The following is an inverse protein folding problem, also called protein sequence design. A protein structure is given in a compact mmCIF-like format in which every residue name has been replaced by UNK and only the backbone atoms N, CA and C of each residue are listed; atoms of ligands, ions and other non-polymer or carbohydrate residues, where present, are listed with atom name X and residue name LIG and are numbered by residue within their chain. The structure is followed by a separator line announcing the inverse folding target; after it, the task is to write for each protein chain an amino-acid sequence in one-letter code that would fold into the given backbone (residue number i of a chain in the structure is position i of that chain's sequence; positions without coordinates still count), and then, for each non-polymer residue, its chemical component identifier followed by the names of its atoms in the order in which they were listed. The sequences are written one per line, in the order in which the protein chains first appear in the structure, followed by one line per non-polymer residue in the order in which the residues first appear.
data_IF_833288629862
#
_entry.id   IF_833288629862
#
_cell.length_a   1.000
_cell.length_b   1.000
_cell.length_c   1.000
_cell.angle_alpha   90.00
_cell.angle_beta   90.00
_cell.angle_gamma   90.00
#
_symmetry.space_group_name_H-M   'P 1'
#
loop_
_entity.id
_entity.type
_entity.pdbx_description
1 polymer ?
#
# COMPACT_ATOMS: atom_id res chain seq x y z
N UNK A 1 -12.32 50.18 0.26
CA UNK A 1 -12.96 49.08 0.51
C UNK A 1 -12.34 47.76 -0.29
N UNK A 2 -11.27 48.13 -1.55
CA UNK A 2 -11.07 46.48 -2.29
C UNK A 2 -9.68 45.87 -1.24
N UNK A 3 -8.69 46.88 -0.87
CA UNK A 3 -7.46 46.45 -0.17
C UNK A 3 -7.93 46.08 1.94
N UNK A 4 -9.08 46.34 1.86
CA UNK A 4 -9.27 45.51 3.34
C UNK A 4 -9.61 44.16 2.94
N UNK A 5 -10.40 43.46 2.04
CA UNK A 5 -10.82 42.12 1.85
C UNK A 5 -9.38 41.15 1.38
N UNK A 6 -8.47 42.23 0.67
CA UNK A 6 -7.30 41.29 0.51
C UNK A 6 -6.71 41.34 1.35
N UNK A 7 -6.70 41.80 2.16
CA UNK A 7 -5.55 41.68 3.48
C UNK A 7 -6.71 40.22 4.43
N UNK A 8 -8.10 40.52 4.60
CA UNK A 8 -8.50 39.92 5.17
C UNK A 8 -8.24 37.84 4.93
N UNK A 9 -7.87 37.92 3.36
CA UNK A 9 -8.29 36.91 2.46
C UNK A 9 -6.40 36.23 2.39
N UNK A 10 -6.08 36.88 2.82
CA UNK A 10 -4.04 36.86 3.42
C UNK A 10 -4.07 36.37 4.53
N UNK A 11 -4.55 36.86 5.68
CA UNK A 11 -4.74 36.47 6.77
C UNK A 11 -5.02 34.96 7.08
N UNK A 12 -6.27 34.83 6.47
CA UNK A 12 -7.43 33.49 6.27
C UNK A 12 -6.37 32.68 5.90
N UNK A 13 -5.98 32.81 4.74
CA UNK A 13 -4.90 31.36 3.89
C UNK A 13 -3.48 31.67 4.81
N UNK A 14 -2.88 32.27 5.84
CA UNK A 14 -1.65 32.35 6.63
C UNK A 14 -2.17 31.91 8.15
N UNK A 15 -3.63 31.62 8.47
CA UNK A 15 -4.15 31.00 9.68
C UNK A 15 -4.40 29.60 9.81
N UNK A 16 -4.55 29.13 8.50
CA UNK A 16 -5.00 27.74 7.68
C UNK A 16 -3.68 26.65 7.30
N UNK A 17 -2.38 27.53 7.36
CA UNK A 17 -1.21 26.75 6.71
C UNK A 17 -1.61 26.42 5.53
N UNK A 18 -2.20 27.13 4.67
CA UNK A 18 -2.43 26.87 3.38
C UNK A 18 -1.52 27.98 2.00
N UNK A 19 -0.38 27.49 2.19
CA UNK A 19 0.41 28.13 0.37
C UNK A 19 0.07 27.72 -0.52
N UNK A 20 -1.18 27.97 -1.06
CA UNK A 20 -1.59 27.42 -1.90
C UNK A 20 -0.85 28.25 -3.48
N UNK A 21 -0.14 27.88 -3.63
CA UNK A 21 1.09 28.15 -4.85
C UNK A 21 -0.04 27.46 -5.91
N UNK A 22 -1.36 28.48 -6.44
CA UNK A 22 -1.93 28.01 -7.89
C UNK A 22 -0.55 27.85 -9.06
N UNK A 23 0.42 26.88 -9.21
CA UNK A 23 0.99 26.39 -10.66
C UNK A 23 0.02 25.83 -10.84
N UNK A 24 -0.15 25.65 -12.52
CA UNK A 24 -0.84 24.95 -13.19
C UNK A 24 0.21 23.26 -13.41
N UNK A 25 0.22 22.76 -12.07
CA UNK A 25 0.94 21.46 -12.31
C UNK A 25 0.12 20.27 -11.66
N UNK A 26 -0.20 19.44 -12.33
CA UNK A 26 -1.15 18.09 -11.46
C UNK A 26 -0.43 17.31 -10.24
N UNK A 27 0.93 17.75 -10.20
CA UNK A 27 1.29 17.19 -9.80
C UNK A 27 2.03 17.76 -8.20
N UNK A 28 1.74 18.76 -8.18
CA UNK A 28 1.83 19.72 -6.94
C UNK A 28 0.72 19.24 -5.75
N UNK A 29 -0.67 19.10 -6.40
CA UNK A 29 -1.50 18.56 -5.65
C UNK A 29 -1.98 17.34 -5.17
N UNK A 30 -0.86 16.35 -6.17
CA UNK A 30 -1.36 15.18 -5.66
C UNK A 30 0.09 14.84 -4.64
N UNK A 31 1.22 15.81 -5.03
CA UNK A 31 2.12 15.79 -3.38
C UNK A 31 1.64 16.17 -2.03
N UNK A 32 0.80 17.33 -2.06
CA UNK A 32 -0.09 17.84 -0.77
C UNK A 32 -0.49 17.45 -0.05
N UNK A 33 -1.48 16.22 -1.09
CA UNK A 33 -2.45 15.28 -0.30
C UNK A 33 -1.55 14.22 0.12
N UNK A 34 -0.71 13.64 0.02
CA UNK A 34 0.38 12.65 0.71
C UNK A 34 0.68 13.27 1.50
N UNK A 35 1.18 14.47 2.12
CA UNK A 35 1.59 15.57 2.71
C UNK A 35 0.85 15.33 3.90
N UNK A 36 -0.33 15.52 3.99
CA UNK A 36 -1.65 15.46 5.18
C UNK A 36 -1.62 14.26 6.04
N UNK A 37 -1.03 13.60 6.23
CA UNK A 37 -0.89 12.23 7.10
C UNK A 37 -0.52 12.58 8.43
N UNK A 38 -0.95 13.01 9.19
CA UNK A 38 -0.94 13.68 10.64
C UNK A 38 -0.73 11.92 11.25
N UNK A 39 0.48 11.55 11.56
CA UNK A 39 0.61 10.41 11.93
C UNK A 39 1.41 10.56 13.76
N UNK A 40 0.94 11.46 14.49
CA UNK A 40 0.62 12.46 15.50
C UNK A 40 -0.45 11.89 15.72
N UNK A 41 -1.53 11.70 14.79
CA UNK A 41 -3.07 11.36 15.08
C UNK A 41 -3.05 10.06 16.02
N UNK A 42 -3.72 10.06 17.32
CA UNK A 42 -4.19 8.95 17.71
C UNK A 42 -4.99 7.95 17.23
N UNK A 43 -5.97 8.00 16.36
CA UNK A 43 -6.92 7.20 15.17
C UNK A 43 -6.02 6.39 15.02
N UNK A 44 -6.64 4.92 14.22
CA UNK A 44 -5.77 3.77 14.02
C UNK A 44 -5.88 4.07 12.29
N UNK A 45 -4.36 3.48 11.78
CA UNK A 45 -4.77 3.46 10.37
C UNK A 45 -5.49 2.24 9.93
N UNK A 46 -6.47 2.55 8.63
CA UNK A 46 -7.35 2.03 7.91
C UNK A 46 -6.64 0.73 6.51
N UNK A 47 -6.85 -0.41 6.73
CA UNK A 47 -5.86 -0.76 5.91
C UNK A 47 -7.01 -1.88 4.92
N UNK A 48 -6.79 -1.83 3.89
CA UNK A 48 -7.65 -3.11 3.11
C UNK A 48 -6.78 -3.83 2.62
N UNK A 49 -7.16 -5.11 1.97
CA UNK A 49 -6.76 -5.69 0.26
C UNK A 49 -7.99 -7.06 0.00
N UNK A 50 -7.44 -7.44 -0.48
CA UNK A 50 -8.64 -8.50 -1.54
C UNK A 50 -8.95 -9.76 -0.67
N UNK A 51 -7.87 -10.28 -0.26
CA UNK A 51 -7.72 -11.51 1.10
C UNK A 51 -7.18 -11.63 1.75
N UNK A 52 -6.37 -12.80 2.04
CA UNK A 52 -5.00 -12.82 3.25
C UNK A 52 -4.13 -12.08 2.80
N UNK A 53 -3.59 -11.92 1.79
CA UNK A 53 -2.22 -11.69 1.07
C UNK A 53 -2.00 -9.86 1.66
N UNK A 54 -2.89 -9.09 1.81
CA UNK A 54 -2.42 -7.94 2.92
C UNK A 54 -2.03 -7.89 4.29
N UNK A 55 -2.39 -9.15 4.61
CA UNK A 55 -1.43 -9.33 5.98
C UNK A 55 0.27 -9.61 6.32
N UNK A 56 0.72 -9.85 4.94
CA UNK A 56 2.13 -9.28 4.28
C UNK A 56 2.60 -7.93 4.89
N UNK A 57 1.55 -7.15 4.24
CA UNK A 57 1.98 -5.59 4.16
C UNK A 57 1.72 -4.80 5.83
N UNK A 58 0.35 -5.71 6.39
CA UNK A 58 0.19 -5.52 7.96
C UNK A 58 1.17 -5.96 8.89
N UNK A 59 2.13 -7.08 8.32
CA UNK A 59 3.33 -7.71 9.15
C UNK A 59 4.48 -6.41 9.26
N UNK A 60 4.57 -6.24 7.54
CA UNK A 60 6.12 -5.12 7.76
C UNK A 60 5.80 -3.54 8.60
N UNK A 61 4.20 -3.42 7.96
CA UNK A 61 4.02 -1.84 9.06
C UNK A 61 4.65 -2.06 10.46
N UNK A 62 3.42 -3.46 10.89
CA UNK A 62 3.80 -3.56 12.51
C UNK A 62 5.40 -3.72 13.11
N UNK A 63 6.10 -4.40 12.01
CA UNK A 63 7.91 -4.30 12.35
C UNK A 63 8.23 -2.82 12.66
N UNK A 64 7.77 -1.85 11.76
CA UNK A 64 8.52 -0.64 11.71
C UNK A 64 7.62 0.12 12.65
N UNK A 65 6.44 0.07 13.08
CA UNK A 65 5.71 1.02 13.69
C UNK A 65 4.31 0.02 14.48
N UNK A 66 5.22 -0.51 15.74
CA UNK A 66 4.63 -1.58 16.56
C UNK A 66 3.47 -1.03 17.64
N UNK A 67 3.65 0.58 17.49
CA UNK A 67 2.43 1.13 18.39
C UNK A 67 0.83 1.53 17.73
N UNK A 68 0.97 1.59 16.06
CA UNK A 68 0.27 1.89 15.34
C UNK A 68 -1.20 1.04 15.46
N UNK A 69 -2.46 1.56 15.91
CA UNK A 69 -3.69 0.75 15.85
C UNK A 69 -3.58 0.44 14.36
N UNK A 70 -4.45 -0.72 13.65
CA UNK A 70 -4.03 -0.91 12.55
C UNK A 70 -5.36 -1.47 12.63
N UNK A 71 -6.56 -1.26 11.82
CA UNK A 71 -7.64 -1.76 11.02
C UNK A 71 -7.67 -2.51 9.72
N UNK A 72 -7.57 -3.55 9.94
CA UNK A 72 -7.71 -4.20 8.88
C UNK A 72 -9.04 -4.68 8.09
N UNK A 73 -9.17 -4.90 6.94
CA UNK A 73 -10.44 -5.29 6.17
C UNK A 73 -9.85 -6.13 4.90
N UNK A 74 -10.26 -7.28 5.04
CA UNK A 74 -10.02 -8.27 4.16
C UNK A 74 -11.53 -8.34 3.01
N UNK A 75 -11.43 -7.93 2.16
CA UNK A 75 -12.55 -8.49 1.31
C UNK A 75 -12.73 -9.72 0.46
N UNK A 76 -12.92 -10.66 1.31
CA UNK A 76 -12.38 -12.59 1.00
C UNK A 76 -13.89 -12.44 0.69
N UNK A 77 -14.76 -12.37 0.44
CA UNK A 77 -16.22 -12.32 -0.22
C UNK A 77 -15.69 -11.97 -2.08
N UNK A 78 -15.12 -11.28 -1.95
CA UNK A 78 -15.32 -10.41 -3.21
C UNK A 78 -13.41 -11.27 -4.08
N UNK A 79 -12.50 -12.12 -3.40
CA UNK A 79 -11.48 -12.18 -3.94
C UNK A 79 -11.84 -13.45 -5.10
N UNK A 80 -10.67 -12.91 -6.10
CA UNK A 80 -9.61 -12.86 -6.51
C UNK A 80 -9.65 -11.11 -7.26
N UNK A 81 -9.67 -10.32 -6.59
CA UNK A 81 -9.26 -8.71 -7.45
C UNK A 81 -8.71 -8.59 -8.51
N UNK A 82 -7.59 -9.49 -8.78
CA UNK A 82 -6.81 -9.79 -9.96
C UNK A 82 -7.47 -9.91 -11.22
N UNK A 83 -9.19 -10.64 -11.67
CA UNK A 83 -9.62 -11.35 -12.66
C UNK A 83 -10.95 -10.10 -12.67
N UNK A 84 -11.02 -9.35 -11.79
CA UNK A 84 -12.05 -8.03 -12.31
C UNK A 84 -11.90 -6.72 -12.75
N UNK A 85 -13.13 -6.20 -13.45
CA UNK A 85 -13.54 -5.47 -14.63
C UNK A 85 -12.65 -3.84 -13.38
N UNK A 86 -12.12 -2.77 -14.12
CA UNK A 86 -11.46 -1.70 -13.63
C UNK A 86 -12.99 -1.37 -13.08
N UNK A 87 -13.42 -0.85 -13.23
CA UNK A 87 -14.83 -0.93 -12.50
C UNK A 87 -15.29 -1.07 -10.97
N UNK A 88 -15.57 -2.24 -11.37
CA UNK A 88 -15.64 -3.31 -9.78
C UNK A 88 -14.49 -2.53 -9.06
N UNK A 89 -13.66 -2.91 -9.54
CA UNK A 89 -12.76 -2.45 -8.45
C UNK A 89 -12.72 -1.40 -7.53
N UNK A 90 -13.20 0.06 -8.51
CA UNK A 90 -13.64 0.96 -7.93
C UNK A 90 -14.76 0.78 -7.11
N UNK A 91 -15.37 0.20 -7.47
CA UNK A 91 -16.72 0.46 -6.58
C UNK A 91 -16.29 -0.87 -5.17
N UNK A 92 -15.93 -1.78 -5.72
CA UNK A 92 -15.06 -2.67 -4.19
C UNK A 92 -14.30 -1.85 -3.34
N UNK A 93 -13.38 -0.80 -4.28
CA UNK A 93 -12.44 -0.24 -3.36
C UNK A 93 -13.32 1.08 -2.42
N UNK A 94 -13.93 1.19 -2.95
CA UNK A 94 -15.03 2.40 -2.24
C UNK A 94 -15.91 1.88 -1.17
N UNK A 95 -16.13 0.85 -1.12
CA UNK A 95 -17.46 -0.30 -0.23
C UNK A 95 -16.16 -0.65 0.72
N UNK A 96 -14.72 -0.20 0.85
CA UNK A 96 -14.09 -0.54 1.67
C UNK A 96 -13.31 0.59 2.39
N UNK A 97 -13.46 1.23 1.65
CA UNK A 97 -12.93 2.96 2.21
C UNK A 97 -14.16 3.35 3.37
N UNK A 98 -15.24 3.22 2.89
CA UNK A 98 -16.78 3.90 3.68
C UNK A 98 -16.49 2.70 4.88
N UNK A 99 -16.42 1.38 4.27
CA UNK A 99 -16.26 0.54 6.22
C UNK A 99 -15.11 1.58 6.96
N UNK A 100 -13.83 1.77 6.63
CA UNK A 100 -12.83 1.72 7.12
C UNK A 100 -12.84 3.41 7.66
N UNK A 101 -13.85 4.32 6.70
CA UNK A 101 -14.22 5.53 7.61
C UNK A 101 -15.01 5.53 8.50
N UNK A 102 -16.03 4.56 8.68
CA UNK A 102 -16.80 4.55 9.79
C UNK A 102 -16.08 3.98 11.35
N UNK A 103 -14.71 3.68 10.89
CA UNK A 103 -14.04 3.23 11.89
C UNK A 103 -13.29 4.19 12.57
N UNK A 104 -13.26 5.53 12.12
CA UNK A 104 -12.69 6.56 12.29
C UNK A 104 -11.39 7.07 12.47
N UNK A 105 -10.81 6.32 10.70
CA UNK A 105 -9.20 5.94 10.57
C UNK A 105 -8.73 7.47 10.26
N UNK A 106 -6.97 7.29 10.66
CA UNK A 106 -6.35 8.67 10.22
C UNK A 106 -5.81 8.62 9.03
N UNK A 107 -5.84 7.65 8.98
CA UNK A 107 -5.48 7.18 6.86
C UNK A 107 -5.87 6.02 6.26
N UNK A 108 -5.73 5.58 4.86
CA UNK A 108 -5.93 5.05 4.56
C UNK A 108 -4.99 4.27 3.75
N UNK A 109 -4.98 2.83 3.78
CA UNK A 109 -3.20 1.58 2.76
C UNK A 109 -4.45 0.92 2.00
N UNK A 110 -4.46 1.16 0.85
CA UNK A 110 -4.76 -0.16 -0.23
C UNK A 110 -3.05 -1.01 -0.25
N UNK A 111 -3.49 -2.28 0.34
CA UNK A 111 -2.31 -3.15 0.26
C UNK A 111 -2.33 -3.72 -1.06
N UNK A 112 -3.84 -4.38 -1.32
CA UNK A 112 -3.77 -5.05 -2.83
C UNK A 112 -3.32 -3.84 -3.85
N UNK A 113 -2.37 -4.71 -4.56
CA UNK A 113 -1.59 -4.07 -6.07
C UNK A 113 -2.70 -3.96 -6.89
N UNK A 114 -3.76 -5.26 -7.35
CA UNK A 114 -4.75 -4.77 -8.00
C UNK A 114 -5.62 -3.31 -7.57
N UNK A 115 -5.98 -3.54 -6.86
CA UNK A 115 -6.93 -1.66 -6.19
C UNK A 115 -5.72 -0.48 -6.46
N UNK A 116 -4.60 -0.95 -5.77
CA UNK A 116 -3.66 -0.12 -5.83
C UNK A 116 -3.48 0.79 -7.81
N UNK A 117 -3.67 -0.48 -8.99
CA UNK A 117 -3.38 0.10 -10.07
C UNK A 117 -4.63 0.36 -10.74
N UNK A 118 -5.71 0.36 -10.07
CA UNK A 118 -6.72 0.60 -10.70
C UNK A 118 -7.78 1.46 -10.38
N UNK A 119 -7.47 1.29 -9.04
CA UNK A 119 -8.59 2.25 -8.22
C UNK A 119 -8.09 3.82 -7.75
N UNK A 120 -6.96 3.79 -7.39
CA UNK A 120 -6.15 4.86 -6.33
C UNK A 120 -6.31 6.16 -6.72
N UNK A 121 -6.47 6.26 -8.19
CA UNK A 121 -6.59 7.60 -7.90
C UNK A 121 -7.82 8.07 -8.56
N UNK A 122 -9.09 7.31 -8.55
CA UNK A 122 -10.26 7.74 -8.53
C UNK A 122 -10.79 8.01 -6.82
N UNK A 123 -10.27 6.67 -5.72
CA UNK A 123 -10.65 7.39 -5.03
C UNK A 123 -10.03 8.29 -3.74
N UNK A 124 -8.48 8.66 -4.61
CA UNK A 124 -8.27 9.58 -3.98
C UNK A 124 -8.61 11.29 -4.47
N UNK A 125 -9.49 11.26 -5.25
CA UNK A 125 -9.85 12.37 -5.79
C UNK A 125 -11.56 12.28 -5.09
N UNK A 126 -12.11 11.79 -4.45
CA UNK A 126 -13.19 11.02 -4.03
C UNK A 126 -12.93 11.90 -2.57
N UNK A 127 -12.31 10.98 -2.06
CA UNK A 127 -12.08 10.96 -0.16
C UNK A 127 -10.64 11.59 0.51
N UNK A 128 -11.42 12.45 1.23
CA UNK A 128 -10.77 14.02 1.68
C UNK A 128 -9.67 13.02 2.72
N UNK A 129 -9.81 11.75 3.63
CA UNK A 129 -8.75 11.13 4.10
C UNK A 129 -7.72 10.78 2.94
N UNK A 130 -6.50 10.97 3.78
CA UNK A 130 -5.06 10.62 2.92
C UNK A 130 -4.84 8.86 2.57
N UNK A 131 -4.47 8.45 1.46
CA UNK A 131 -5.02 7.10 0.90
C UNK A 131 -3.58 7.37 0.83
N UNK A 132 -3.37 5.74 0.74
CA UNK A 132 -1.87 5.73 0.62
C UNK A 132 -2.17 4.15 -0.37
N UNK A 133 -1.39 3.71 -1.45
CA UNK A 133 -1.24 2.60 -1.86
C UNK A 133 0.45 1.62 -2.16
N UNK A 134 0.38 0.77 -2.74
CA UNK A 134 1.98 0.25 -2.66
C UNK A 134 2.55 0.89 -4.17
N UNK A 135 2.27 1.43 -4.65
CA UNK A 135 3.18 1.73 -6.24
C UNK A 135 4.36 2.47 -5.85
N UNK A 136 3.37 4.01 -5.10
CA UNK A 136 4.07 5.48 -4.88
C UNK A 136 5.69 5.42 -4.16
N UNK A 137 5.36 4.32 -2.89
CA UNK A 137 6.53 4.16 -2.25
C UNK A 137 7.55 3.33 -2.57
N UNK A 138 7.17 2.06 -3.45
CA UNK A 138 7.87 1.19 -4.00
C UNK A 138 8.83 2.44 -5.68
N UNK A 139 8.18 3.23 -6.12
CA UNK A 139 8.71 4.10 -7.14
C UNK A 139 9.35 4.66 -6.26
N UNK A 140 9.14 5.43 -5.38
CA UNK A 140 10.27 6.34 -4.71
C UNK A 140 11.67 5.43 -4.18
N UNK A 141 11.41 4.24 -4.06
CA UNK A 141 12.92 3.04 -3.35
C UNK A 141 13.54 3.26 -4.73
N UNK A 142 13.07 2.11 -5.67
CA UNK A 142 14.14 2.38 -7.00
C UNK A 142 14.66 3.77 -7.50
N UNK A 143 14.18 4.72 -7.25
CA UNK A 143 14.17 6.40 -8.13
C UNK A 143 15.29 6.57 -7.29
N UNK A 144 15.61 6.11 -5.55
CA UNK A 144 17.07 6.05 -4.57
C UNK A 144 17.76 5.42 -4.83
N UNK A 145 17.83 4.49 -6.15
CA UNK A 145 19.11 3.58 -6.73
C UNK A 145 19.16 3.75 -8.30
N UNK A 146 20.46 4.40 -8.54
CA UNK A 146 20.56 4.60 -9.09
C UNK A 146 21.75 3.71 -9.79
N UNK A 147 22.00 2.71 -9.33
CA UNK A 147 22.14 1.29 -10.19
C UNK A 147 20.94 0.39 -10.39
N UNK A 148 20.00 0.55 -10.73
CA UNK A 148 18.53 -0.09 -10.88
C UNK A 148 18.45 0.41 -12.54
N UNK A 149 18.29 -0.50 -13.64
CA UNK A 149 18.05 0.40 -15.16
C UNK A 149 16.96 -1.01 -15.70
N UNK A 150 17.10 -2.13 -15.04
CA UNK A 150 16.29 -3.07 -15.89
C UNK A 150 15.26 -3.95 -14.43
N UNK A 151 14.02 -3.52 -14.56
CA UNK A 151 12.75 -3.87 -13.50
C UNK A 151 11.54 -4.36 -13.91
N UNK A 152 11.79 -5.79 -13.21
CA UNK A 152 11.03 -6.71 -13.62
C UNK A 152 9.57 -6.31 -12.39
N UNK A 153 8.24 -6.81 -13.00
CA UNK A 153 7.37 -6.38 -12.37
C UNK A 153 6.37 -7.60 -12.41
N UNK A 154 6.39 -8.68 -11.64
CA UNK A 154 5.09 -9.76 -11.38
C UNK A 154 3.83 -9.35 -10.43
N UNK A 155 2.88 -9.45 -11.33
CA UNK A 155 1.38 -9.28 -10.49
C UNK A 155 0.45 -9.49 -11.12
N UNK A 156 -0.68 -9.73 -11.02
CA UNK A 156 -1.75 -10.22 -11.15
C UNK A 156 -2.31 -9.78 -12.74
N UNK A 157 -3.12 -10.67 -13.56
CA UNK A 157 -3.51 -9.83 -14.83
C UNK A 157 -4.34 -8.26 -14.93
N UNK A 158 -4.63 -8.32 -13.90
CA UNK A 158 -5.25 -6.68 -13.54
C UNK A 158 -4.61 -5.50 -13.54
N UNK A 159 -3.42 -5.73 -12.68
CA UNK A 159 -2.78 -5.21 -12.18
C UNK A 159 -1.40 -4.97 -13.71
N UNK A 160 -1.01 -5.87 -14.61
CA UNK A 160 -0.49 -5.39 -15.17
C UNK A 160 -0.91 -4.67 -16.56
N UNK A 161 -1.99 -5.04 -16.75
CA UNK A 161 -2.95 -5.14 -17.95
C UNK A 161 -3.43 -3.15 -17.43
N UNK A 162 -3.49 -3.13 -16.46
CA UNK A 162 -3.53 -1.36 -15.69
C UNK A 162 -2.71 -0.79 -16.71
N UNK A 163 -1.28 -0.76 -16.84
CA UNK A 163 -0.07 -0.39 -17.15
C UNK A 163 0.39 0.77 -15.69
N UNK A 164 -0.34 0.04 -14.70
CA UNK A 164 0.41 1.56 -13.65
C UNK A 164 1.36 1.67 -13.62
N UNK A 165 2.43 0.30 -13.03
CA UNK A 165 3.52 0.09 -12.51
C UNK A 165 4.54 0.50 -13.87
N UNK A 166 4.39 0.50 -15.22
CA UNK A 166 5.46 1.18 -15.76
C UNK A 166 5.14 2.27 -16.26
N UNK A 167 4.25 2.86 -16.43
CA UNK A 167 3.48 4.49 -16.75
C UNK A 167 4.23 4.86 -15.12
N UNK A 168 4.19 4.69 -14.55
CA UNK A 168 4.46 5.57 -13.38
C UNK A 168 5.91 5.51 -12.99
N UNK A 169 6.86 4.14 -13.13
CA UNK A 169 8.02 4.10 -13.06
C UNK A 169 8.70 4.66 -14.53
N UNK A 170 8.17 4.72 -15.77
CA UNK A 170 8.89 5.69 -16.85
C UNK A 170 8.71 6.87 -16.65
N UNK A 171 7.42 7.42 -16.16
CA UNK A 171 7.21 9.03 -15.31
C UNK A 171 8.25 9.66 -14.26
N UNK A 172 8.73 8.44 -13.64
CA UNK A 172 9.74 9.30 -12.20
C UNK A 172 11.33 8.94 -13.07
N UNK A 173 11.23 8.14 -13.58
CA UNK A 173 13.03 6.93 -13.43
C UNK A 173 13.10 7.09 -15.34
N UNK A 174 13.93 8.28 -16.03
CA UNK A 174 14.81 8.14 -17.12
C UNK A 174 15.23 7.12 -17.18
N UNK A 175 15.41 6.50 -18.57
CA UNK A 175 15.79 5.18 -18.82
C UNK A 175 15.70 3.79 -18.21
N UNK A 176 14.71 3.81 -17.64
CA UNK A 176 14.30 2.43 -16.91
C UNK A 176 14.27 1.26 -18.13
N UNK A 177 14.18 0.31 -18.40
CA UNK A 177 13.75 -0.47 -18.69
C UNK A 177 12.69 -1.28 -17.96
N UNK A 178 11.30 -1.80 -18.10
CA UNK A 178 10.30 -2.29 -17.41
C UNK A 178 9.88 -3.22 -18.28
N UNK A 179 9.76 -4.47 -17.78
CA UNK A 179 9.15 -6.12 -17.72
C UNK A 179 8.37 -6.47 -17.21
N UNK A 180 7.42 -6.71 -17.77
CA UNK A 180 5.75 -6.96 -16.78
C UNK A 180 5.63 -8.57 -17.21
N UNK A 181 5.12 -9.30 -16.07
CA UNK A 181 4.26 -10.49 -16.71
C UNK A 181 3.15 -10.66 -15.36
N UNK A 182 2.24 -11.19 -15.90
CA UNK A 182 1.03 -11.54 -15.72
C UNK A 182 1.35 -12.96 -14.75
N UNK A 183 1.20 -13.03 -13.32
CA UNK A 183 1.43 -14.15 -12.86
C UNK A 183 0.19 -14.51 -11.79
N UNK A 184 -1.53 -15.18 -12.76
CA UNK A 184 -2.12 -15.35 -11.89
C UNK A 184 -2.25 -16.20 -10.88
N UNK A 185 -1.61 -17.30 -10.94
CA UNK A 185 -1.26 -18.63 -10.13
C UNK A 185 -0.99 -18.11 -8.73
N UNK A 186 -0.13 -17.28 -8.50
CA UNK A 186 0.52 -17.38 -7.04
C UNK A 186 -0.65 -16.77 -6.06
N UNK A 187 -1.65 -15.56 -6.47
CA UNK A 187 -2.67 -15.46 -5.72
C UNK A 187 -3.71 -17.12 -5.13
N UNK A 188 -4.31 -17.57 -5.82
CA UNK A 188 -4.43 -18.57 -5.31
C UNK A 188 -3.95 -19.50 -4.04
N UNK A 189 -2.82 -19.91 -5.33
CA UNK A 189 -2.06 -20.69 -4.63
C UNK A 189 -1.13 -20.20 -2.95
N UNK A 190 -1.38 -19.19 -3.24
CA UNK A 190 -1.06 -18.14 -1.57
C UNK A 190 -1.96 -18.94 -0.54
N UNK A 191 -3.43 -18.60 -1.16
CA UNK A 191 -4.52 -18.60 -0.38
C UNK A 191 -4.54 -20.16 -0.17
N UNK A 192 -4.38 -21.19 -0.65
CA UNK A 192 -4.26 -22.65 -0.51
C UNK A 192 -3.17 -22.87 0.28
N UNK A 193 -2.18 -21.85 0.51
CA UNK A 193 -0.83 -22.69 1.59
C UNK A 193 0.33 -23.36 0.50
N UNK A 194 -0.20 -23.27 -0.87
CA UNK A 194 1.15 -23.61 -1.85
C UNK A 194 1.98 -22.60 -1.96
N UNK A 195 3.19 -22.63 -1.04
CA UNK A 195 4.02 -21.46 -0.89
C UNK A 195 5.45 -22.19 -1.41
N UNK A 196 5.38 -23.23 -0.56
CA UNK A 196 6.87 -23.81 -0.58
C UNK A 196 7.05 -25.61 -1.58
N UNK A 197 5.87 -25.75 -1.99
CA UNK A 197 5.83 -27.25 -2.68
C UNK A 197 6.65 -26.95 -3.97
N UNK A 198 7.01 -28.40 -4.87
CA UNK A 198 7.24 -28.36 -5.74
C UNK A 198 6.65 -27.86 -7.11
N UNK A 199 5.39 -27.54 -6.61
CA UNK A 199 4.09 -27.27 -8.12
C UNK A 199 4.17 -25.69 -7.64
N UNK A 200 4.65 -25.12 -6.38
CA UNK A 200 5.24 -23.54 -6.76
C UNK A 200 6.34 -23.46 -7.44
N UNK A 201 7.57 -24.10 -6.79
CA UNK A 201 8.62 -24.00 -7.71
C UNK A 201 8.92 -24.34 -9.34
N UNK A 202 8.04 -24.55 -9.90
CA UNK A 202 7.58 -25.38 -11.29
C UNK A 202 7.26 -23.88 -11.83
N UNK A 203 5.71 -23.75 -11.28
CA UNK A 203 4.70 -22.40 -11.22
C UNK A 203 6.04 -20.71 -11.61
N UNK A 204 6.72 -20.92 -10.68
CA UNK A 204 7.56 -19.80 -10.75
C UNK A 204 8.56 -19.58 -11.36
N UNK A 205 9.15 -21.27 -11.73
CA UNK A 205 9.59 -21.07 -13.05
C UNK A 205 9.55 -20.52 -13.79
N UNK A 206 8.61 -21.15 -14.56
CA UNK A 206 7.43 -20.49 -15.42
C UNK A 206 7.54 -19.78 -15.63
N UNK A 207 7.33 -18.63 -14.86
CA UNK A 207 6.69 -16.78 -14.88
C UNK A 207 8.02 -16.62 -14.63
N UNK A 208 9.28 -17.00 -14.50
CA UNK A 208 10.56 -16.09 -14.84
C UNK A 208 11.36 -16.40 -15.76
N UNK A 209 11.56 -17.55 -16.70
CA UNK A 209 12.15 -17.94 -17.78
C UNK A 209 12.97 -17.09 -18.25
N UNK A 210 11.33 -16.20 -19.04
CA UNK A 210 11.79 -15.40 -20.22
C UNK A 210 12.08 -13.84 -20.00
N UNK A 211 12.28 -13.41 -18.68
CA UNK A 211 13.15 -12.21 -17.97
C UNK A 211 14.58 -12.34 -18.80
N UNK A 212 14.66 -11.21 -19.06
CA UNK A 212 16.43 -10.82 -19.42
C UNK A 212 16.85 -10.67 -18.09
N UNK A 213 18.35 -10.22 -18.09
CA UNK A 213 18.82 -9.94 -16.59
C UNK A 213 18.06 -8.70 -16.15
N UNK A 214 17.70 -9.26 -14.68
CA UNK A 214 17.25 -8.06 -14.30
C UNK A 214 17.83 -7.22 -13.12
N UNK A 215 17.64 -6.47 -12.88
CA UNK A 215 18.42 -5.83 -11.56
C UNK A 215 17.80 -5.41 -10.21
N UNK A 216 16.44 -5.81 -10.19
CA UNK A 216 15.47 -5.45 -9.24
C UNK A 216 14.27 -6.58 -10.00
N UNK A 217 13.27 -7.14 -9.41
CA UNK A 217 12.02 -7.65 -9.71
C UNK A 217 10.86 -7.25 -8.32
N UNK A 218 9.82 -6.90 -8.51
CA UNK A 218 8.74 -5.59 -7.54
C UNK A 218 7.92 -7.14 -7.62
N UNK A 219 7.51 -7.68 -6.47
CA UNK A 219 6.29 -8.47 -6.42
C UNK A 219 5.12 -7.24 -6.06
N UNK A 220 4.64 -7.12 -7.22
CA UNK A 220 2.99 -6.23 -7.28
C UNK A 220 1.99 -7.06 -7.29
N UNK A 221 1.88 -7.95 -6.09
CA UNK A 221 0.83 -8.48 -5.44
C UNK A 221 1.48 -8.71 -3.95
N UNK A 222 0.43 -8.53 -3.20
CA UNK A 222 0.48 -9.15 -1.82
C UNK A 222 0.57 -10.56 -1.23
N UNK A 223 0.53 -11.03 -2.34
CA UNK A 223 0.21 -12.56 -1.87
C UNK A 223 1.53 -12.77 -2.19
N UNK A 224 3.01 -12.37 -3.02
CA UNK A 224 3.92 -12.85 -4.06
C UNK A 224 5.00 -12.74 -2.48
N UNK A 225 5.26 -11.87 -2.15
CA UNK A 225 6.36 -12.26 -0.66
C UNK A 225 6.41 -13.42 -0.26
N UNK A 226 5.38 -14.39 -0.09
CA UNK A 226 4.95 -15.76 0.29
C UNK A 226 5.85 -17.04 -0.21
N UNK A 227 6.40 -16.35 -1.50
CA UNK A 227 6.89 -17.33 -2.73
C UNK A 227 8.87 -16.52 -2.76
N UNK A 228 8.92 -15.50 -1.78
CA UNK A 228 10.21 -14.89 -1.64
C UNK A 228 11.08 -15.78 -1.67
N UNK A 229 11.55 -16.82 -1.30
CA UNK A 229 12.18 -17.80 -1.19
C UNK A 229 13.02 -18.33 -2.83
N UNK A 230 11.53 -18.98 -2.99
CA UNK A 230 11.98 -19.68 -4.27
C UNK A 230 12.38 -18.45 -5.09
N UNK A 231 12.21 -17.47 -5.43
CA UNK A 231 12.12 -16.64 -6.57
C UNK A 231 13.85 -15.93 -6.43
N UNK A 232 14.35 -15.75 -5.03
CA UNK A 232 15.23 -15.34 -4.49
C UNK A 232 16.24 -16.41 -5.50
N UNK A 233 15.75 -18.13 -5.22
CA UNK A 233 16.79 -19.23 -5.42
C UNK A 233 17.17 -19.28 -7.41
N UNK A 234 15.39 -18.89 -7.66
CA UNK A 234 15.86 -18.77 -9.12
C UNK A 234 15.98 -17.54 -9.92
N UNK A 235 16.37 -16.39 -8.90
CA UNK A 235 16.90 -15.30 -9.30
C UNK A 235 17.87 -14.35 -8.84
N UNK A 236 19.07 -15.17 -8.23
CA UNK A 236 20.50 -15.30 -7.44
C UNK A 236 20.78 -13.36 -7.38
N UNK A 237 20.87 -12.88 -8.51
CA UNK A 237 21.24 -11.57 -8.81
C UNK A 237 20.43 -10.80 -9.05
N UNK A 238 19.29 -10.91 -8.47
CA UNK A 238 17.91 -10.12 -9.03
C UNK A 238 17.52 -9.36 -7.71
N UNK A 239 17.48 -8.11 -7.39
CA UNK A 239 16.77 -7.48 -5.81
C UNK A 239 15.66 -7.95 -6.06
N UNK A 240 15.07 -8.62 -4.97
CA UNK A 240 13.41 -8.97 -4.58
C UNK A 240 13.29 -7.86 -3.81
N UNK A 241 12.04 -7.31 -4.88
CA UNK A 241 11.53 -5.94 -4.16
C UNK A 241 10.08 -6.09 -3.51
N UNK A 242 10.14 -6.25 -2.19
CA UNK A 242 8.63 -6.23 -1.21
C UNK A 242 7.93 -4.73 -1.42
N UNK A 243 7.20 -5.27 -1.57
CA UNK A 243 6.37 -3.80 -2.15
C UNK A 243 5.92 -3.25 -0.45
N UNK A 244 5.29 -4.39 0.00
CA UNK A 244 4.72 -4.01 1.62
C UNK A 244 6.33 -3.24 2.63
N UNK A 245 6.94 -3.65 2.26
CA UNK A 245 7.98 -3.58 3.15
C UNK A 245 8.68 -1.92 2.67
N UNK A 246 8.28 -1.79 1.49
CA UNK A 246 8.85 -0.24 0.72
C UNK A 246 7.34 0.67 1.11
N UNK A 247 6.33 0.34 0.98
CA UNK A 247 5.34 0.81 1.88
C UNK A 247 5.20 1.32 3.61
N UNK A 248 5.64 0.45 4.21
CA UNK A 248 5.56 0.58 5.67
C UNK A 248 7.38 1.49 6.20
N UNK A 249 8.24 1.52 5.25
CA UNK A 249 9.76 2.01 5.58
C UNK A 249 9.23 3.89 5.13
N UNK A 250 8.61 3.86 3.74
CA UNK A 250 8.15 5.20 3.43
C UNK A 250 7.06 5.92 4.31
N UNK A 251 6.18 5.12 5.08
CA UNK A 251 5.11 5.28 6.37
C UNK A 251 6.10 5.71 7.48
N UNK A 252 6.68 5.33 8.10
CA UNK A 252 7.85 5.61 9.30
C UNK A 252 8.66 6.92 8.86
N UNK A 253 9.56 6.92 7.69
CA UNK A 253 10.24 7.78 7.05
C UNK A 253 9.37 9.34 7.11
N UNK A 254 8.25 9.01 6.99
CA UNK A 254 7.04 10.64 6.93
C UNK A 254 6.97 11.09 8.55
N UNK A 255 6.94 10.09 9.11
CA UNK A 255 6.81 10.12 10.67
C UNK A 255 7.64 11.04 10.98
N UNK A 256 9.23 10.20 11.28
CA UNK A 256 10.01 11.10 11.03
C UNK A 256 10.63 12.33 10.94
N UNK A 257 10.32 12.34 9.69
CA UNK A 257 10.55 14.00 8.94
C UNK A 257 9.55 14.75 9.69
N UNK A 258 8.27 14.82 9.75
CA UNK A 258 7.07 15.67 10.83
C UNK A 258 7.56 16.08 12.04
N UNK A 259 8.35 14.69 12.88
CA UNK A 259 8.67 14.72 14.43
C UNK A 259 10.12 15.89 14.06
N UNK A 260 10.73 15.80 13.33
CA UNK A 260 11.84 16.79 12.67
C UNK A 260 11.40 18.23 12.64
N UNK A 261 10.72 18.27 12.00
CA UNK A 261 9.86 19.60 11.71
C UNK A 261 9.06 20.34 12.78
N UNK A 262 8.82 19.46 13.73
CA UNK A 262 7.67 19.47 14.84
C UNK A 262 8.74 20.18 16.24
N UNK A 263 9.96 19.76 16.07
CA UNK A 263 10.83 20.01 17.30
C UNK A 263 11.52 21.34 17.19
N UNK A 264 11.14 22.46 15.92
CA UNK A 264 11.96 23.48 16.13
C UNK A 264 10.64 24.50 16.81
N UNK A 265 9.32 23.93 16.67
CA UNK A 265 8.48 24.86 17.36
C UNK A 265 7.98 23.94 18.68
N UNK A 266 8.57 24.67 20.14
CA UNK A 266 8.84 24.17 21.25
C UNK A 266 7.24 23.53 21.60
N UNK A 267 6.48 22.52 21.79
CA UNK A 267 5.64 22.08 22.85
C UNK A 267 5.93 20.49 22.93
N UNK A 268 6.72 19.94 23.97
CA UNK A 268 7.11 19.35 24.50
C UNK A 268 6.07 17.78 24.67
N UNK A 269 6.26 16.60 24.22
CA UNK A 269 5.96 15.37 25.14
C UNK A 269 4.36 16.03 26.35
N UNK A 270 3.16 15.18 25.69
CA UNK A 270 2.48 14.27 26.13
C UNK A 270 3.04 12.75 25.64
N UNK A 271 3.22 12.06 26.91
CA UNK A 271 3.86 10.98 27.15
C UNK A 271 2.42 10.38 26.98
N UNK A 272 2.57 9.81 25.69
CA UNK A 272 1.52 8.22 25.40
C UNK A 272 1.47 7.55 26.38
N UNK A 273 -0.36 8.01 27.21
CA UNK A 273 -0.47 6.79 27.87
C UNK A 273 -1.11 5.73 26.94
N UNK A 274 -0.11 4.79 27.39
CA UNK A 274 -1.09 3.70 26.90
C UNK A 274 -2.40 2.95 26.89
N UNK A 275 -3.26 3.59 26.01
CA UNK A 275 -4.92 3.30 26.06
C UNK A 275 -4.96 1.88 25.97
N UNK A 276 -5.36 1.47 27.31
CA UNK A 276 -5.89 -0.09 27.03
C UNK A 276 -6.08 -1.10 26.15
N UNK A 277 -7.12 -0.11 25.17
CA UNK A 277 -7.63 -0.52 23.56
C UNK A 277 -6.88 -0.78 22.38
N UNK A 278 -5.73 -0.83 22.42
CA UNK A 278 -4.87 -0.47 21.31
C UNK A 278 -4.72 -1.35 20.69
N UNK A 279 -5.35 -2.43 20.63
CA UNK A 279 -5.67 -4.13 19.85
C UNK A 279 -5.75 -3.46 18.23
N UNK A 280 -5.27 -4.29 17.43
CA UNK A 280 -5.81 -4.37 16.04
C UNK A 280 -7.39 -5.17 15.67
N UNK A 281 -7.48 -4.78 14.52
CA UNK A 281 -8.71 -5.15 14.41
C UNK A 281 -9.01 -5.72 13.04
N UNK A 282 -9.23 -7.06 13.15
CA UNK A 282 -9.33 -7.75 11.74
C UNK A 282 -10.49 -7.98 11.22
N UNK A 283 -11.25 -7.36 10.00
CA UNK A 283 -12.09 -7.99 9.54
C UNK A 283 -12.10 -8.99 8.67
N UNK A 284 -13.39 -8.87 7.97
CA UNK A 284 -13.26 -9.54 6.93
C UNK A 284 -14.97 -9.93 6.68
N UNK A 285 -14.75 -9.66 5.16
CA UNK A 285 -16.04 -9.66 4.04
C UNK A 285 -16.59 -11.27 4.19
N UNK A 286 -16.21 -12.25 4.60
CA UNK A 286 -16.72 -13.47 4.65
C UNK A 286 -15.54 -14.18 5.44
N UNK A 287 -15.93 -15.25 6.15
CA UNK A 287 -15.21 -15.86 7.45
C UNK A 287 -15.07 -17.27 7.09
N UNK A 288 -15.82 -17.70 5.98
CA UNK A 288 -15.76 -19.24 5.40
C UNK A 288 -14.86 -19.44 4.74
N UNK A 289 -13.99 -19.02 4.75
CA UNK A 289 -12.40 -19.14 4.00
C UNK A 289 -11.19 -19.64 4.71
N UNK A 290 -9.90 -20.12 3.87
CA UNK A 290 -8.70 -20.93 4.41
C UNK A 290 -7.96 -19.04 5.01
N UNK A 291 -8.21 -18.41 5.47
CA UNK A 291 -7.80 -16.85 5.92
C UNK A 291 -6.86 -17.25 7.08
N UNK A 292 -7.86 -18.45 8.16
CA UNK A 292 -7.34 -18.35 9.39
C UNK A 292 -6.04 -19.19 9.43
N UNK A 293 -6.23 -19.80 8.81
CA UNK A 293 -4.93 -21.21 8.78
C UNK A 293 -3.77 -20.39 7.77
N UNK A 294 -4.02 -19.72 6.83
CA UNK A 294 -3.00 -18.85 6.24
C UNK A 294 -2.04 -17.87 6.84
N UNK A 295 -3.11 -16.63 7.75
CA UNK A 295 -2.80 -15.42 8.54
C UNK A 295 -2.26 -16.52 9.75
N UNK A 296 -2.55 -17.22 10.53
CA UNK A 296 -1.37 -18.25 11.55
C UNK A 296 -0.73 -18.35 11.31
N UNK A 297 0.04 -18.95 10.09
CA UNK A 297 1.28 -19.08 9.16
C UNK A 297 2.07 -18.13 8.96
N UNK A 298 1.34 -16.81 8.42
CA UNK A 298 1.60 -15.54 8.21
C UNK A 298 2.53 -14.75 9.55
N UNK A 299 1.35 -14.82 10.34
CA UNK A 299 1.92 -13.49 11.81
C UNK A 299 2.48 -14.41 12.77
N UNK A 300 2.27 -15.76 12.79
CA UNK A 300 2.58 -16.69 13.84
C UNK A 300 1.78 -16.59 14.95
N UNK A 301 0.17 -15.80 15.12
CA UNK A 301 -0.07 -15.83 16.25
C UNK A 301 -1.38 -15.99 16.00
N UNK A 302 -2.47 -16.22 16.70
CA UNK A 302 -3.99 -16.38 16.59
C UNK A 302 -3.98 -15.01 16.52
N UNK A 303 -5.46 -14.29 15.71
CA UNK A 303 -5.90 -13.61 15.17
C UNK A 303 -7.30 -13.62 15.72
N UNK A 304 -7.66 -12.29 15.95
CA UNK A 304 -9.27 -12.99 16.30
C UNK A 304 -10.08 -11.39 14.94
N UNK A 305 -10.68 -12.52 14.67
CA UNK A 305 -11.63 -12.40 13.00
C UNK A 305 -13.00 -11.58 13.81
N UNK A 306 -13.27 -10.56 12.71
CA UNK A 306 -14.35 -9.95 13.13
C UNK A 306 -15.01 -10.09 11.58
N UNK A 307 -16.49 -9.88 11.32
CA UNK A 307 -17.32 -10.06 10.34
C UNK A 307 -17.21 -8.53 9.78
N UNK A 308 -16.94 -8.49 8.71
CA UNK A 308 -17.87 -7.03 8.12
C UNK A 308 -18.96 -6.77 6.99
N UNK A 309 -19.86 -6.53 7.34
CA UNK A 309 -20.95 -6.23 6.63
C UNK A 309 -21.03 -4.75 5.54
N UNK A 310 -20.92 -5.11 4.48
CA UNK A 310 -20.39 -4.10 3.23
C UNK A 310 -20.96 -4.67 2.26
#
# INVERSE_FOLDING_TARGET
MKLKKLFDLTLFIIRYNLLIFITKNDNIIKKVIIEKVDFMDNRPIGMFDSGVGGLTVYKEIKKVMPNEKIIYLGDTKNFPYGSKSKQSIIELSKKNIDFLLEQNVKTIVIACGTATSQAIQEVQSIYKVPIIGIIGPTIEYIKSKESIKNVGVIATRGTIRSNAWEINLKKQIKNLNVYNKECPLLAPMAEEGWTQNEIAKLTIKEYVKDFPKLDALILGCTHYPLFKEIIEKQMPNTEIINTGEKLANYMKNKIIEKEKTSTNNAQKQQSKELNENNQDEIYLTDTECNFINVSYKLLNEKIELKKANI
#
